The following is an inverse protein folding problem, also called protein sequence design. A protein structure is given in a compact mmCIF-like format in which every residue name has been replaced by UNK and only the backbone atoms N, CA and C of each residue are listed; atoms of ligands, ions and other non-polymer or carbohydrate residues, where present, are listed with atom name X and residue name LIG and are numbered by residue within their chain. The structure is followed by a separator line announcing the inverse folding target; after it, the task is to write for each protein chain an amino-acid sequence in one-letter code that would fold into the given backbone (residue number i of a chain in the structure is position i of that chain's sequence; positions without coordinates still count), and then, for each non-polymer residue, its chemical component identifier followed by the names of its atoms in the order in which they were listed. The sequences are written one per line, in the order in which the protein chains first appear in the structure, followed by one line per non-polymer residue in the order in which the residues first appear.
data_IF_669640698736
#
_entry.id   IF_669640698736
#
_cell.length_a   1.000
_cell.length_b   1.000
_cell.length_c   1.000
_cell.angle_alpha   90.00
_cell.angle_beta   90.00
_cell.angle_gamma   90.00
#
_symmetry.space_group_name_H-M   'P 1'
#
loop_
_entity.id
_entity.type
_entity.pdbx_description
1 polymer ?
#
# COMPACT_ATOMS: atom_id res chain seq x y z
N UNK A 1 -11.37 44.53 -23.45
CA UNK A 1 -12.57 43.33 -22.66
C UNK A 1 -13.58 43.78 -22.05
N UNK A 2 -14.23 42.99 -22.68
CA UNK A 2 -15.74 43.02 -22.19
C UNK A 2 -16.19 41.95 -21.47
N UNK A 3 -17.52 42.44 -20.46
CA UNK A 3 -17.66 41.83 -19.55
C UNK A 3 -19.30 41.24 -19.68
N UNK A 4 -19.74 40.89 -20.23
CA UNK A 4 -21.04 40.68 -20.94
C UNK A 4 -21.42 40.17 -22.29
N UNK A 5 -22.00 39.83 -23.00
CA UNK A 5 -22.75 39.30 -24.14
C UNK A 5 -23.02 41.04 -24.60
N UNK A 6 -24.19 41.08 -24.14
CA UNK A 6 -24.60 42.33 -24.51
C UNK A 6 -23.97 43.51 -24.91
N UNK A 7 -22.75 44.29 -23.64
CA UNK A 7 -21.55 44.87 -23.90
C UNK A 7 -21.00 44.37 -25.20
N UNK A 8 -20.13 43.14 -25.71
CA UNK A 8 -20.11 42.54 -27.36
C UNK A 8 -20.90 42.89 -28.25
N UNK A 9 -21.86 43.15 -27.97
CA UNK A 9 -23.35 42.98 -29.29
C UNK A 9 -23.47 44.69 -29.43
N UNK A 10 -23.56 45.35 -28.32
CA UNK A 10 -23.49 46.71 -28.23
C UNK A 10 -22.41 47.21 -29.06
N UNK A 11 -20.91 46.93 -28.58
CA UNK A 11 -20.13 47.35 -29.28
C UNK A 11 -19.68 46.80 -30.96
N UNK A 12 -20.27 45.70 -30.88
CA UNK A 12 -20.35 45.03 -32.98
C UNK A 12 -21.20 46.59 -33.33
N UNK A 13 -23.13 46.53 -32.81
CA UNK A 13 -23.74 47.79 -33.46
C UNK A 13 -23.43 49.04 -33.47
N UNK A 14 -22.31 49.38 -32.59
CA UNK A 14 -21.87 50.67 -32.88
C UNK A 14 -20.52 50.78 -33.64
N UNK A 15 -19.57 49.74 -34.47
CA UNK A 15 -19.38 49.34 -35.21
C UNK A 15 -17.68 49.70 -34.81
N UNK A 16 -17.50 49.10 -33.21
CA UNK A 16 -16.66 49.21 -32.35
C UNK A 16 -15.53 48.11 -32.73
N UNK A 17 -16.47 46.66 -32.87
CA UNK A 17 -15.70 45.66 -32.86
C UNK A 17 -16.32 44.92 -34.34
N UNK A 18 -15.11 44.48 -35.27
CA UNK A 18 -15.84 43.80 -36.07
C UNK A 18 -16.54 42.33 -36.06
N UNK A 19 -17.32 41.38 -36.42
CA UNK A 19 -17.59 40.36 -36.10
C UNK A 19 -16.83 38.98 -35.83
N UNK A 20 -15.85 39.26 -36.27
CA UNK A 20 -14.66 37.94 -36.33
C UNK A 20 -13.98 38.41 -34.95
N UNK A 21 -14.10 39.66 -34.29
CA UNK A 21 -13.24 40.42 -33.02
C UNK A 21 -14.31 39.69 -31.83
N UNK A 22 -15.77 40.26 -31.96
CA UNK A 22 -17.05 39.54 -31.76
C UNK A 22 -17.06 38.58 -31.02
N UNK A 23 -16.66 37.52 -32.20
CA UNK A 23 -16.59 35.59 -31.54
C UNK A 23 -15.85 35.36 -31.47
N UNK A 24 -14.13 35.74 -31.47
CA UNK A 24 -13.54 35.48 -30.43
C UNK A 24 -13.44 36.36 -28.88
N UNK A 25 -14.01 37.58 -28.60
CA UNK A 25 -14.57 37.72 -27.56
C UNK A 25 -15.90 36.83 -26.40
N UNK A 26 -16.70 36.66 -27.17
CA UNK A 26 -17.90 35.45 -27.00
C UNK A 26 -16.97 34.38 -26.63
N UNK A 27 -16.13 33.17 -27.51
CA UNK A 27 -15.50 32.38 -26.71
C UNK A 27 -14.26 32.92 -25.78
N UNK A 28 -13.80 33.75 -25.39
CA UNK A 28 -13.00 34.19 -24.40
C UNK A 28 -14.01 34.21 -23.02
N UNK A 29 -15.18 34.79 -23.56
CA UNK A 29 -16.40 35.21 -22.15
C UNK A 29 -17.00 33.90 -22.16
N UNK A 30 -17.57 32.79 -22.85
CA UNK A 30 -17.90 31.29 -22.68
C UNK A 30 -16.65 30.98 -21.64
N UNK A 31 -15.47 30.89 -22.21
CA UNK A 31 -14.50 29.86 -21.68
C UNK A 31 -13.68 30.30 -20.34
N UNK A 32 -14.40 31.60 -19.73
CA UNK A 32 -14.17 32.35 -18.50
C UNK A 32 -15.37 31.82 -17.51
N UNK A 33 -16.56 31.54 -18.37
CA UNK A 33 -17.68 31.48 -17.60
C UNK A 33 -18.01 30.01 -17.18
N UNK A 34 -16.84 28.84 -18.37
CA UNK A 34 -17.14 27.90 -18.08
C UNK A 34 -15.91 27.55 -16.83
N UNK A 35 -14.65 28.52 -16.85
CA UNK A 35 -13.60 27.99 -15.75
C UNK A 35 -14.29 28.25 -14.51
N UNK A 36 -14.85 29.45 -14.41
CA UNK A 36 -15.34 29.89 -13.32
C UNK A 36 -17.11 28.90 -12.63
N UNK A 37 -17.67 28.43 -13.42
CA UNK A 37 -18.21 27.56 -13.43
C UNK A 37 -17.71 26.17 -12.80
N UNK A 38 -16.28 26.22 -13.25
CA UNK A 38 -15.66 24.71 -12.94
C UNK A 38 -15.31 24.86 -11.26
N UNK A 39 -14.61 25.90 -11.64
CA UNK A 39 -14.43 26.30 -9.91
C UNK A 39 -15.45 26.69 -9.23
N UNK A 40 -16.16 26.77 -9.46
CA UNK A 40 -17.89 26.91 -8.12
C UNK A 40 -17.85 25.50 -8.27
N UNK A 41 -18.03 24.95 -9.18
CA UNK A 41 -18.41 23.35 -8.61
C UNK A 41 -17.51 22.95 -7.95
N UNK A 42 -16.30 23.12 -7.97
CA UNK A 42 -15.00 22.50 -7.16
C UNK A 42 -15.28 23.03 -5.85
N UNK A 43 -15.72 23.99 -5.26
CA UNK A 43 -15.86 24.72 -4.27
C UNK A 43 -16.60 23.83 -3.28
N UNK A 44 -16.98 23.22 -3.82
CA UNK A 44 -18.53 22.33 -2.81
C UNK A 44 -17.85 20.98 -2.19
N UNK A 45 -17.71 21.32 -0.96
CA UNK A 45 -17.65 19.24 -0.32
C UNK A 45 -19.29 18.62 -0.55
N UNK A 46 -18.84 17.38 -0.54
CA UNK A 46 -20.46 15.96 -1.35
C UNK A 46 -20.56 15.67 0.38
N UNK A 47 -21.90 16.05 0.05
CA UNK A 47 -21.91 15.53 1.59
C UNK A 47 -23.42 14.47 1.53
N UNK A 48 -23.75 13.53 2.14
CA UNK A 48 -25.18 12.96 1.99
C UNK A 48 -25.25 11.79 1.79
N UNK A 49 -26.31 11.74 0.78
CA UNK A 49 -26.75 10.11 0.27
C UNK A 49 -26.53 10.45 -1.26
N UNK A 50 -25.66 9.58 -1.22
CA UNK A 50 -25.22 9.94 -3.19
C UNK A 50 -25.21 8.00 -3.92
N UNK A 51 -26.37 8.06 -4.77
CA UNK A 51 -26.68 6.81 -5.18
C UNK A 51 -26.11 6.44 -6.81
N UNK A 52 -24.76 7.42 -7.09
CA UNK A 52 -24.12 7.63 -8.20
C UNK A 52 -22.53 7.58 -8.18
N UNK A 53 -21.37 7.74 -8.57
CA UNK A 53 -20.40 8.07 -8.93
C UNK A 53 -19.74 9.44 -8.83
N UNK A 54 -19.06 9.66 -8.15
CA UNK A 54 -18.21 11.09 -8.46
C UNK A 54 -17.39 11.10 -9.75
N UNK A 55 -18.06 11.80 -10.33
CA UNK A 55 -17.46 12.02 -11.53
C UNK A 55 -16.91 13.44 -11.94
N UNK A 56 -16.59 14.14 -11.02
CA UNK A 56 -16.56 15.53 -11.06
C UNK A 56 -15.43 16.16 -9.89
N UNK A 57 -14.63 16.37 -9.94
CA UNK A 57 -13.34 17.37 -9.07
C UNK A 57 -14.07 18.12 -8.00
N UNK A 58 -14.04 17.86 -6.70
CA UNK A 58 -14.61 18.42 -4.93
C UNK A 58 -13.46 18.82 -4.26
N UNK A 59 -13.46 20.29 -4.52
CA UNK A 59 -12.56 21.18 -3.86
C UNK A 59 -13.05 21.18 -2.37
N UNK A 60 -13.67 20.60 -2.00
CA UNK A 60 -14.07 20.28 -0.48
C UNK A 60 -13.53 18.32 0.10
N UNK A 61 -14.46 17.94 0.89
CA UNK A 61 -14.56 16.68 1.20
C UNK A 61 -15.69 15.71 0.61
N UNK A 62 -15.17 14.56 0.47
CA UNK A 62 -16.86 13.95 0.32
C UNK A 62 -17.31 13.40 1.51
N UNK A 63 -18.06 13.31 2.07
CA UNK A 63 -18.59 12.99 3.34
C UNK A 63 -19.95 12.23 3.20
N UNK A 64 -20.56 11.01 3.49
CA UNK A 64 -21.68 10.18 3.56
C UNK A 64 -21.83 9.04 3.06
N UNK A 65 -22.59 8.46 2.37
CA UNK A 65 -22.50 7.16 1.60
C UNK A 65 -22.67 8.08 0.21
N UNK A 66 -22.16 7.26 -0.74
CA UNK A 66 -21.80 7.21 -1.70
C UNK A 66 -21.85 5.84 -2.54
N UNK A 67 -23.12 5.05 -3.47
CA UNK A 67 -23.41 4.67 -3.75
C UNK A 67 -22.55 3.34 -4.54
N UNK A 68 -22.20 4.59 -5.21
CA UNK A 68 -20.75 4.39 -7.22
C UNK A 68 -19.73 4.70 -6.43
N UNK A 69 -18.76 4.67 -7.23
CA UNK A 69 -17.15 4.91 -7.62
C UNK A 69 -16.67 6.41 -7.00
N UNK A 70 -15.70 6.80 -6.58
CA UNK A 70 -15.56 7.65 -7.44
C UNK A 70 -13.93 7.78 -8.88
N UNK A 71 -14.82 7.84 -9.73
CA UNK A 71 -14.52 8.24 -10.97
C UNK A 71 -12.97 8.39 -11.13
N UNK A 72 -12.24 8.11 -12.27
CA UNK A 72 -10.99 8.55 -12.82
C UNK A 72 -10.21 9.63 -12.89
N UNK A 73 -9.21 10.31 -12.58
CA UNK A 73 -9.71 11.33 -12.56
C UNK A 73 -9.49 12.69 -12.00
N UNK A 74 -10.62 12.25 -10.95
CA UNK A 74 -11.33 13.10 -9.95
C UNK A 74 -10.29 13.66 -8.94
N UNK A 75 -9.85 15.02 -8.74
CA UNK A 75 -9.25 15.42 -7.26
C UNK A 75 -10.14 16.09 -6.90
N UNK A 76 -9.83 15.41 -5.58
CA UNK A 76 -10.68 15.61 -3.83
C UNK A 76 -9.50 16.60 -2.97
N UNK A 77 -9.86 17.86 -3.35
CA UNK A 77 -9.28 18.40 -2.05
C UNK A 77 -9.20 18.20 -0.70
N UNK A 78 -9.90 17.66 -0.32
CA UNK A 78 -10.51 17.24 1.20
C UNK A 78 -10.47 15.54 1.39
N UNK A 79 -10.92 15.25 2.47
CA UNK A 79 -11.11 13.91 2.89
C UNK A 79 -12.42 13.29 2.19
N UNK A 80 -12.20 11.91 2.16
CA UNK A 80 -13.03 11.14 1.47
C UNK A 80 -13.69 10.21 3.08
N UNK A 81 -14.73 10.50 3.85
CA UNK A 81 -15.25 10.30 4.92
C UNK A 81 -16.89 9.18 4.74
N UNK A 82 -17.20 8.19 5.00
CA UNK A 82 -18.34 7.81 5.11
C UNK A 82 -17.83 6.40 4.41
N UNK A 83 -19.39 5.98 3.55
CA UNK A 83 -19.40 4.56 3.15
C UNK A 83 -19.30 5.00 1.61
N UNK A 84 -18.28 3.94 0.83
CA UNK A 84 -18.22 4.44 -0.76
C UNK A 84 -18.24 2.61 -0.62
N UNK A 85 -19.51 2.67 -2.19
CA UNK A 85 -19.97 1.44 -2.44
C UNK A 85 -18.75 0.77 -3.77
N UNK A 86 -18.41 1.68 -4.00
CA UNK A 86 -17.46 1.06 -5.05
C UNK A 86 -16.09 1.40 -4.59
N UNK A 87 -15.58 1.87 -5.28
CA UNK A 87 -13.47 1.86 -5.53
C UNK A 87 -13.34 3.10 -5.48
N UNK A 88 -11.90 3.70 -5.08
CA UNK A 88 -11.39 5.38 -5.61
C UNK A 88 -10.59 4.90 -6.95
N UNK A 89 -11.00 5.46 -8.12
CA UNK A 89 -10.66 4.63 -9.36
C UNK A 89 -10.84 3.41 -9.82
N UNK A 90 -11.00 3.88 -11.25
CA UNK A 90 -11.50 2.23 -11.78
C UNK A 90 -10.07 2.23 -12.46
N UNK A 91 -8.56 2.66 -12.91
CA UNK A 91 -7.32 1.86 -12.98
C UNK A 91 -6.60 3.04 -14.17
N UNK A 92 -8.03 3.79 -15.28
CA UNK A 92 -7.83 4.66 -16.49
C UNK A 92 -6.95 5.47 -15.91
N UNK A 93 -6.95 6.18 -15.04
CA UNK A 93 -6.50 7.98 -14.74
C UNK A 93 -6.31 8.04 -13.35
N UNK A 94 -5.34 9.44 -13.28
CA UNK A 94 -4.62 9.63 -12.28
C UNK A 94 -5.74 10.10 -10.57
N UNK A 95 -6.48 9.22 -10.29
CA UNK A 95 -7.66 9.97 -9.04
C UNK A 95 -6.88 10.51 -8.15
N UNK A 96 -6.62 11.79 -7.57
CA UNK A 96 -5.64 11.96 -6.57
C UNK A 96 -6.54 12.37 -5.43
N UNK A 97 -6.33 12.10 -3.73
CA UNK A 97 -7.25 12.78 -2.65
C UNK A 97 -6.27 13.19 -1.74
N UNK A 98 -6.27 14.79 -1.45
CA UNK A 98 -5.34 15.53 -1.07
C UNK A 98 -5.32 14.92 0.89
N UNK A 99 -6.51 15.11 1.11
CA UNK A 99 -6.59 14.28 2.27
C UNK A 99 -6.60 12.37 2.60
N UNK A 100 -7.20 12.28 3.42
CA UNK A 100 -7.23 10.92 4.08
C UNK A 100 -8.60 10.18 3.69
N UNK A 101 -8.49 9.08 3.69
CA UNK A 101 -9.91 7.86 3.15
C UNK A 101 -10.25 7.23 4.62
N UNK A 102 -11.51 7.77 5.25
CA UNK A 102 -11.90 7.58 6.55
C UNK A 102 -13.38 6.44 6.10
N UNK A 103 -13.34 5.10 6.42
CA UNK A 103 -14.56 4.46 6.32
C UNK A 103 -14.47 3.30 5.47
N UNK A 104 -15.52 2.68 5.24
CA UNK A 104 -15.51 1.53 4.27
C UNK A 104 -15.79 1.84 2.97
N UNK A 105 -14.83 1.24 2.15
CA UNK A 105 -14.94 1.36 0.56
C UNK A 105 -14.76 -0.01 0.09
N UNK A 106 -16.34 -0.56 -0.46
CA UNK A 106 -16.92 -1.58 -0.93
C UNK A 106 -15.89 -2.04 -1.86
N UNK A 107 -14.98 -1.65 -2.95
CA UNK A 107 -14.14 -1.78 -3.57
C UNK A 107 -12.57 -1.49 -3.01
N UNK A 108 -11.99 -1.42 -3.85
CA UNK A 108 -10.48 -0.65 -3.28
C UNK A 108 -9.93 0.25 -3.98
N UNK A 109 -8.93 0.55 -3.73
CA UNK A 109 -8.08 1.60 -4.27
C UNK A 109 -7.75 1.33 -5.43
N UNK A 110 -7.85 2.20 -6.79
CA UNK A 110 -7.48 1.43 -8.02
C UNK A 110 -5.95 1.54 -8.27
N UNK A 111 -5.51 1.35 -9.38
CA UNK A 111 -3.98 1.65 -10.17
C UNK A 111 -4.27 3.34 -9.63
N UNK A 112 -2.54 3.53 -9.90
CA UNK A 112 -2.42 5.13 -10.04
C UNK A 112 -3.14 5.86 -9.05
N UNK A 113 -3.76 5.44 -7.97
CA UNK A 113 -4.59 6.49 -7.17
C UNK A 113 -3.39 6.70 -5.77
N UNK A 114 -3.53 8.61 -6.28
CA UNK A 114 -2.77 9.45 -4.70
C UNK A 114 -4.10 9.25 -3.72
N UNK A 115 -3.45 9.45 -2.45
CA UNK A 115 -4.08 9.77 -1.20
C UNK A 115 -2.80 10.23 -0.35
N UNK A 116 -2.56 11.47 -0.31
CA UNK A 116 -1.91 12.36 0.44
C UNK A 116 -1.78 12.24 2.46
N UNK A 117 -3.36 11.58 3.07
CA UNK A 117 -3.16 10.89 3.94
C UNK A 117 -3.14 10.07 4.54
N UNK A 118 -4.11 9.51 5.72
CA UNK A 118 -4.41 8.00 6.15
C UNK A 118 -5.58 7.45 5.25
N UNK A 119 -5.19 5.96 5.12
CA UNK A 119 -6.23 5.67 4.75
C UNK A 119 -7.23 4.56 5.80
N UNK A 120 -7.50 5.30 7.07
CA UNK A 120 -8.38 4.09 7.99
C UNK A 120 -9.96 3.86 7.81
N UNK A 121 -10.27 2.54 7.94
CA UNK A 121 -11.35 1.67 7.60
C UNK A 121 -11.00 0.79 6.65
N UNK A 122 -12.52 0.11 5.92
CA UNK A 122 -12.15 -1.12 5.52
C UNK A 122 -11.90 -0.98 3.75
N UNK A 123 -10.86 -1.44 3.59
CA UNK A 123 -11.19 -1.78 2.03
C UNK A 123 -11.19 -3.17 1.68
N UNK A 124 -12.58 -3.27 1.11
CA UNK A 124 -13.08 -4.48 0.30
C UNK A 124 -12.52 -5.31 -0.78
N UNK A 125 -11.15 -3.97 -1.30
CA UNK A 125 -11.00 -4.99 -2.46
C UNK A 125 -9.08 -4.87 -2.39
N UNK A 126 -8.47 -4.53 -3.32
CA UNK A 126 -7.37 -4.41 -3.04
C UNK A 126 -6.26 -3.03 -3.16
N UNK A 127 -5.09 -2.79 -2.84
CA UNK A 127 -4.54 -1.25 -2.93
C UNK A 127 -3.70 -1.71 -4.68
N UNK A 128 -4.22 -0.85 -5.60
CA UNK A 128 -3.51 -0.95 -7.02
C UNK A 128 -2.66 -0.93 -7.33
N UNK A 129 -2.05 -1.07 -8.56
CA UNK A 129 -0.65 -0.82 -8.61
C UNK A 129 -0.42 0.61 -8.81
N UNK A 130 0.83 0.53 -8.68
CA UNK A 130 1.54 2.33 -8.50
C UNK A 130 0.79 2.96 -6.96
N UNK A 131 -0.17 2.29 -6.82
CA UNK A 131 -1.05 3.71 -5.65
C UNK A 131 -0.20 3.71 -4.62
N UNK A 132 -0.28 5.67 -4.30
CA UNK A 132 0.33 6.05 -3.44
C UNK A 132 -0.36 6.36 -2.30
N UNK A 133 -0.13 6.02 -1.13
CA UNK A 133 -0.53 6.58 0.36
C UNK A 133 0.54 7.15 0.78
N UNK A 134 0.75 8.61 1.32
CA UNK A 134 1.78 9.18 2.10
C UNK A 134 1.49 8.93 3.42
N UNK A 135 0.24 8.40 4.09
CA UNK A 135 0.24 7.98 5.37
C UNK A 135 0.48 6.66 5.19
N UNK A 136 -0.33 6.19 6.81
CA UNK A 136 -0.93 4.72 6.97
C UNK A 136 -2.10 4.32 6.39
N UNK A 137 -2.34 2.55 6.49
CA UNK A 137 -3.06 2.15 6.62
C UNK A 137 -3.59 1.07 7.36
N UNK A 138 -4.79 1.76 7.71
CA UNK A 138 -5.20 1.38 9.38
C UNK A 138 -6.63 0.37 9.33
N UNK A 139 -6.87 -0.46 8.55
CA UNK A 139 -7.76 -1.06 8.19
C UNK A 139 -7.39 -2.15 7.62
N UNK A 140 -8.70 -3.62 7.70
CA UNK A 140 -8.53 -5.10 6.92
C UNK A 140 -8.47 -3.89 5.62
N UNK A 141 -7.58 -4.97 4.59
CA UNK A 141 -7.57 -4.69 2.95
C UNK A 141 -8.06 -6.11 2.56
N UNK A 142 -9.42 -6.25 1.81
CA UNK A 142 -9.48 -7.78 1.48
C UNK A 142 -9.08 -8.03 0.04
N UNK A 143 -8.09 -7.34 -0.47
CA UNK A 143 -7.29 -8.02 -1.42
C UNK A 143 -6.24 -8.00 -1.31
N UNK A 144 -4.81 -7.59 -2.25
CA UNK A 144 -3.50 -7.54 -2.09
C UNK A 144 -3.33 -5.96 -2.06
N UNK A 145 -1.77 -5.98 -2.14
CA UNK A 145 -1.33 -4.65 -1.87
C UNK A 145 -0.35 -5.05 -3.17
N UNK A 146 -0.56 -4.17 -4.61
CA UNK A 146 -0.22 -4.73 -5.60
C UNK A 146 0.95 -3.66 -5.93
N UNK A 147 1.38 -4.70 -6.90
CA UNK A 147 3.21 -4.33 -7.92
C UNK A 147 3.04 -2.42 -7.25
N UNK A 148 4.82 -2.05 -7.39
CA UNK A 148 4.95 -0.58 -7.14
C UNK A 148 3.90 -0.24 -6.25
N UNK A 149 3.31 -0.36 -5.67
CA UNK A 149 2.21 0.51 -4.68
C UNK A 149 2.99 0.81 -3.35
N UNK A 150 3.07 2.27 -3.38
CA UNK A 150 3.63 2.51 -2.03
C UNK A 150 2.76 3.35 -0.69
N UNK A 151 3.62 2.97 0.29
CA UNK A 151 2.81 3.13 1.57
C UNK A 151 3.67 4.18 2.83
N UNK A 152 4.11 5.34 2.73
CA UNK A 152 4.65 6.11 3.48
C UNK A 152 4.38 5.81 4.80
N UNK A 153 3.81 5.40 5.73
CA UNK A 153 3.16 4.98 6.51
C UNK A 153 3.36 3.50 7.12
N UNK A 154 2.64 3.07 8.16
CA UNK A 154 2.56 1.69 8.51
C UNK A 154 1.30 0.60 7.94
N UNK A 155 1.34 -0.53 8.21
CA UNK A 155 0.10 -0.95 7.62
C UNK A 155 -0.12 -1.99 8.90
N UNK A 156 -1.73 -1.78 9.68
CA UNK A 156 -1.66 -1.81 10.98
C UNK A 156 -2.87 -2.84 10.71
N UNK A 157 -3.65 -3.46 9.40
CA UNK A 157 -5.14 -4.13 9.37
C UNK A 157 -4.48 -5.42 8.80
N UNK A 158 -5.69 -6.32 8.75
CA UNK A 158 -5.07 -7.50 7.93
C UNK A 158 -4.73 -7.70 6.50
N UNK A 159 -4.24 -8.15 5.48
CA UNK A 159 -3.92 -7.96 4.38
C UNK A 159 -4.76 -9.41 4.01
N UNK A 160 -5.85 -9.42 3.04
CA UNK A 160 -6.54 -10.82 2.68
C UNK A 160 -5.57 -12.09 1.79
N UNK A 161 -4.97 -10.59 0.36
CA UNK A 161 -3.82 -11.69 -0.03
C UNK A 161 -2.32 -11.07 0.18
N UNK A 162 -1.42 -11.13 -1.00
CA UNK A 162 -0.33 -10.78 -0.82
C UNK A 162 0.47 -9.30 -0.80
N UNK A 163 1.49 -9.35 -0.40
CA UNK A 163 2.39 -7.72 -0.59
C UNK A 163 3.09 -8.28 -1.78
N UNK A 164 3.00 -7.70 -3.40
CA UNK A 164 3.37 -8.10 -4.41
C UNK A 164 4.99 -7.41 -4.18
N UNK A 165 5.59 -7.87 -5.30
CA UNK A 165 6.91 -7.15 -5.55
C UNK A 165 6.54 -5.69 -5.96
N UNK A 166 7.75 -5.01 -5.66
CA UNK A 166 8.27 -3.91 -5.72
C UNK A 166 6.94 -2.17 -4.26
N UNK A 167 6.10 -3.48 -3.94
CA UNK A 167 5.58 -2.47 -3.04
C UNK A 167 7.11 -2.08 -1.89
N UNK A 168 6.62 -0.90 -1.59
CA UNK A 168 7.37 -0.54 -0.52
C UNK A 168 6.36 -0.03 0.61
N UNK A 169 6.67 -0.28 1.85
CA UNK A 169 6.14 0.16 3.02
C UNK A 169 6.94 0.51 3.95
N UNK A 170 6.85 2.29 3.98
CA UNK A 170 8.10 2.79 5.21
C UNK A 170 7.98 2.57 6.67
N UNK A 171 6.82 2.42 7.17
CA UNK A 171 6.03 1.64 8.25
C UNK A 171 6.49 0.57 8.90
N UNK A 172 5.75 0.13 9.80
CA UNK A 172 5.82 -1.35 10.04
C UNK A 172 4.28 -2.26 9.42
N UNK A 173 4.87 -3.55 9.75
CA UNK A 173 3.29 -3.88 9.12
C UNK A 173 2.46 -4.89 10.60
N UNK A 174 2.18 -4.90 10.66
CA UNK A 174 1.06 -5.36 12.31
C UNK A 174 0.05 -6.21 12.06
N UNK A 175 -0.63 -6.13 10.66
CA UNK A 175 -1.69 -6.97 10.37
C UNK A 175 -1.51 -8.15 9.67
N UNK A 176 -2.02 -9.29 9.49
CA UNK A 176 -1.62 -10.45 9.20
C UNK A 176 -1.82 -10.42 8.28
N UNK A 177 -0.92 -10.83 7.24
CA UNK A 177 -0.67 -10.92 5.38
C UNK A 177 -0.95 -12.85 5.02
N UNK A 178 -2.01 -12.75 4.76
CA UNK A 178 -2.92 -13.84 3.97
C UNK A 178 -2.03 -14.87 2.78
N UNK A 179 -1.35 -14.10 1.83
CA UNK A 179 -0.49 -14.56 1.12
C UNK A 179 0.68 -14.23 1.20
N UNK A 180 2.01 -14.14 0.32
CA UNK A 180 3.35 -13.96 0.19
C UNK A 180 3.58 -12.46 0.57
N UNK A 181 4.70 -12.59 0.76
CA UNK A 181 5.84 -10.96 1.05
C UNK A 181 6.60 -11.28 0.15
N UNK A 182 6.57 -10.53 -0.81
CA UNK A 182 7.73 -9.91 -2.05
C UNK A 182 7.62 -8.83 -2.43
N UNK A 183 6.98 -7.65 -1.35
CA UNK A 183 7.60 -6.15 -1.23
C UNK A 183 9.00 -5.99 0.00
N UNK A 184 9.08 -5.03 -0.07
CA UNK A 184 9.89 -3.92 0.83
C UNK A 184 9.24 -3.63 2.06
N UNK A 185 9.33 -3.99 3.04
CA UNK A 185 9.31 -2.89 4.62
C UNK A 185 10.18 -2.61 5.41
N UNK A 186 10.39 -1.09 5.16
CA UNK A 186 11.27 -0.41 6.03
C UNK A 186 11.26 -1.11 7.51
N UNK A 187 10.28 -1.32 8.13
CA UNK A 187 9.96 -1.61 9.43
C UNK A 187 9.88 -2.38 10.15
N UNK A 188 9.38 -3.16 10.79
CA UNK A 188 9.16 -4.64 11.13
C UNK A 188 7.98 -4.81 10.73
N UNK A 189 7.83 -6.28 10.40
CA UNK A 189 6.76 -7.31 10.80
C UNK A 189 6.49 -8.03 11.99
N UNK A 190 5.28 -7.99 12.38
CA UNK A 190 4.84 -8.00 13.52
C UNK A 190 3.94 -9.17 13.64
N UNK A 191 3.48 -9.74 12.23
CA UNK A 191 1.95 -10.50 12.56
C UNK A 191 2.26 -11.50 11.08
N UNK A 192 1.91 -13.13 11.70
CA UNK A 192 1.91 -13.80 10.26
C UNK A 192 2.09 -13.84 8.62
N UNK A 193 2.80 -14.25 8.64
CA UNK A 193 2.96 -14.65 6.67
C UNK A 193 2.69 -15.96 6.93
N UNK A 194 1.10 -15.98 5.99
CA UNK A 194 0.84 -17.06 5.44
C UNK A 194 1.39 -17.74 4.48
N UNK A 195 1.86 -17.24 3.57
CA UNK A 195 2.96 -18.03 2.39
C UNK A 195 4.56 -17.70 2.60
N UNK A 196 4.95 -17.58 1.38
CA UNK A 196 6.85 -17.37 1.60
C UNK A 196 7.13 -15.93 1.92
N UNK A 197 8.53 -15.67 2.68
CA UNK A 197 8.92 -14.12 2.65
C UNK A 197 10.15 -14.26 1.59
N UNK A 198 9.72 -13.33 0.42
CA UNK A 198 10.53 -13.80 -0.76
C UNK A 198 11.22 -12.44 -0.51
N UNK A 199 10.43 -10.84 -0.42
CA UNK A 199 11.04 -9.67 -0.52
C UNK A 199 12.18 -9.33 0.85
N UNK A 200 11.98 -8.23 1.01
CA UNK A 200 13.06 -7.41 2.08
C UNK A 200 12.27 -7.16 3.32
N UNK A 201 12.62 -7.11 4.35
CA UNK A 201 11.87 -6.07 5.65
C UNK A 201 13.15 -6.02 6.75
N UNK A 202 13.35 -4.83 6.37
CA UNK A 202 14.70 -3.73 7.29
C UNK A 202 15.08 -3.99 8.61
N UNK A 203 13.64 -4.14 9.29
CA UNK A 203 13.67 -4.89 10.87
C UNK A 203 13.60 -6.08 10.85
N UNK A 204 12.57 -6.08 12.30
CA UNK A 204 12.58 -7.87 12.80
C UNK A 204 11.10 -8.59 11.99
N UNK A 205 11.13 -9.53 11.71
CA UNK A 205 9.95 -10.69 11.65
C UNK A 205 9.79 -11.09 12.84
N UNK A 206 9.02 -10.93 14.11
CA UNK A 206 8.54 -11.41 14.88
C UNK A 206 7.50 -12.70 15.20
N UNK A 207 6.62 -12.82 14.06
CA UNK A 207 5.90 -13.40 13.84
C UNK A 207 6.05 -14.81 12.81
N UNK A 208 5.28 -15.75 13.02
CA UNK A 208 5.46 -16.95 12.14
C UNK A 208 5.37 -16.96 11.00
N UNK A 209 6.34 -17.36 9.57
CA UNK A 209 6.38 -17.49 8.33
C UNK A 209 5.78 -18.91 8.01
N UNK A 210 4.25 -18.86 7.10
CA UNK A 210 3.87 -19.91 6.56
C UNK A 210 4.90 -20.73 6.08
N UNK A 211 5.43 -20.22 5.03
CA UNK A 211 6.40 -20.64 3.87
C UNK A 211 7.86 -20.65 3.94
N UNK A 212 8.50 -20.54 2.54
CA UNK A 212 9.69 -20.30 2.79
C UNK A 212 10.74 -19.07 3.08
N UNK A 213 11.72 -18.75 3.44
CA UNK A 213 12.21 -17.26 3.41
C UNK A 213 13.47 -17.40 2.56
N UNK A 214 13.05 -16.86 1.09
CA UNK A 214 14.55 -16.29 0.98
C UNK A 214 15.05 -15.02 0.23
N UNK A 215 14.03 -14.33 1.04
CA UNK A 215 14.29 -12.85 1.03
C UNK A 215 15.41 -12.24 1.98
N UNK A 216 15.23 -11.00 2.70
CA UNK A 216 15.99 -10.63 3.50
C UNK A 216 15.47 -10.31 4.30
N UNK A 217 15.85 -10.57 6.10
CA UNK A 217 15.27 -9.97 7.00
C UNK A 217 16.92 -9.18 7.73
N UNK A 218 16.23 -7.98 7.85
CA UNK A 218 18.05 -7.14 8.52
C UNK A 218 18.27 -7.01 9.86
N UNK A 219 16.89 -7.37 10.76
CA UNK A 219 16.98 -7.42 12.33
C UNK A 219 17.06 -9.26 12.60
N UNK A 220 16.51 -9.67 13.63
CA UNK A 220 16.09 -10.72 14.05
C UNK A 220 14.46 -11.82 13.44
N UNK A 221 14.95 -12.82 13.14
CA UNK A 221 13.75 -13.61 12.71
C UNK A 221 12.80 -14.15 14.26
N UNK A 222 12.01 -13.65 14.46
CA UNK A 222 11.33 -14.32 16.24
C UNK A 222 11.86 -13.24 16.96
N UNK A 223 11.69 -13.59 18.35
CA UNK A 223 11.62 -13.17 19.76
C UNK A 223 12.30 -14.02 20.36
N UNK A 224 12.66 -13.83 21.71
CA UNK A 224 12.49 -14.67 22.87
C UNK A 224 11.47 -15.34 23.49
N UNK A 225 10.80 -14.94 23.07
CA UNK A 225 9.24 -15.56 23.54
C UNK A 225 8.72 -16.68 22.63
N UNK A 226 9.47 -16.86 21.50
CA UNK A 226 9.13 -17.97 20.13
C UNK A 226 10.69 -18.77 20.12
N UNK A 227 11.16 -19.09 20.72
CA UNK A 227 12.04 -20.15 20.79
C UNK A 227 11.63 -21.35 21.15
N UNK A 228 10.71 -21.74 21.43
CA UNK A 228 9.93 -22.96 21.43
C UNK A 228 9.35 -22.99 20.11
N UNK A 229 8.87 -21.99 19.31
CA UNK A 229 7.47 -22.21 18.32
C UNK A 229 8.36 -22.10 17.02
N UNK A 230 7.54 -22.87 16.03
CA UNK A 230 8.39 -22.85 14.33
C UNK A 230 7.89 -21.51 14.24
N UNK A 231 8.75 -20.65 13.84
CA UNK A 231 9.00 -19.34 13.18
C UNK A 231 9.12 -19.42 11.71
N UNK A 232 9.61 -20.50 10.79
CA UNK A 232 9.56 -20.71 10.16
C UNK A 232 9.19 -22.16 9.24
N UNK A 233 8.16 -22.46 8.28
CA UNK A 233 7.71 -23.61 8.11
C UNK A 233 8.40 -24.30 7.03
N UNK A 234 9.37 -23.49 6.35
CA UNK A 234 9.90 -23.76 4.99
C UNK A 234 11.35 -23.70 4.81
N UNK A 235 11.99 -23.84 3.96
CA UNK A 235 13.31 -23.70 4.14
C UNK A 235 13.76 -22.02 4.17
N UNK A 236 14.78 -22.30 4.91
CA UNK A 236 16.04 -20.85 4.72
C UNK A 236 16.94 -20.89 3.85
N UNK A 237 17.05 -20.06 2.65
CA UNK A 237 17.56 -19.92 1.44
C UNK A 237 17.95 -18.19 1.50
N UNK A 238 17.46 -17.45 2.52
CA UNK A 238 17.45 -15.65 2.53
C UNK A 238 18.49 -15.91 3.17
N UNK A 239 18.39 -14.38 3.73
CA UNK A 239 19.48 -13.76 4.51
C UNK A 239 18.93 -13.18 6.16
N UNK A 240 19.16 -13.25 6.93
CA UNK A 240 18.44 -13.00 8.49
C UNK A 240 19.81 -12.11 9.02
N UNK A 241 19.77 -10.88 9.04
CA UNK A 241 20.98 -9.98 10.03
C UNK A 241 21.09 -9.69 11.09
N UNK A 242 20.11 -10.60 11.68
CA UNK A 242 20.21 -10.69 13.34
C UNK A 242 20.50 -12.55 13.31
N UNK A 243 19.27 -12.77 14.38
CA UNK A 243 18.94 -14.33 15.12
C UNK A 243 17.97 -15.12 14.56
N UNK A 244 17.77 -16.42 14.49
CA UNK A 244 16.40 -16.88 14.31
C UNK A 244 16.11 -17.38 15.68
N UNK A 245 15.22 -16.63 16.11
CA UNK A 245 14.56 -17.08 17.23
C UNK A 245 13.86 -17.95 16.85
N UNK A 246 13.86 -19.25 17.24
CA UNK A 246 13.00 -20.38 16.98
C UNK A 246 13.14 -22.13 15.96
N UNK A 247 12.11 -22.07 15.74
CA UNK A 247 11.84 -23.34 14.71
C UNK A 247 12.23 -23.27 13.46
N UNK A 248 13.07 -23.26 12.91
CA UNK A 248 12.95 -23.49 11.56
C UNK A 248 13.04 -25.33 11.06
N UNK A 249 12.02 -25.37 10.25
CA UNK A 249 11.39 -26.74 10.02
C UNK A 249 11.87 -27.63 8.70
N UNK A 250 12.35 -26.40 7.84
CA UNK A 250 13.17 -26.86 6.87
C UNK A 250 14.49 -26.86 6.76
N UNK A 251 15.59 -26.75 5.36
CA UNK A 251 16.53 -26.60 5.47
C UNK A 251 17.24 -25.33 5.37
N UNK A 252 18.83 -25.29 5.98
CA UNK A 252 18.96 -23.96 5.38
C UNK A 252 20.34 -23.86 5.08
N UNK A 253 20.22 -23.11 3.87
CA UNK A 253 21.07 -23.00 3.04
C UNK A 253 21.53 -21.32 2.67
N UNK A 254 20.46 -20.40 3.67
CA UNK A 254 21.06 -19.47 2.94
C UNK A 254 22.02 -18.51 4.31
N UNK A 255 21.95 -17.25 4.40
CA UNK A 255 23.52 -16.70 5.34
C UNK A 255 21.68 -16.56 7.05
N UNK A 256 22.50 -16.38 8.26
CA UNK A 256 22.13 -16.13 9.53
C UNK A 256 23.45 -15.57 9.91
N UNK A 257 23.31 -14.00 10.10
CA UNK A 257 24.47 -13.54 11.10
C UNK A 257 24.64 -13.83 12.64
N UNK A 258 23.59 -13.71 13.36
CA UNK A 258 23.83 -14.42 14.82
C UNK A 258 23.70 -15.96 14.82
N UNK A 259 22.74 -15.99 15.76
CA UNK A 259 22.31 -17.59 15.81
C UNK A 259 20.86 -18.38 15.68
N UNK A 260 20.86 -19.70 15.62
CA UNK A 260 20.13 -20.42 15.12
C UNK A 260 19.28 -21.24 16.40
N UNK A 261 18.13 -21.12 16.82
CA UNK A 261 17.50 -21.70 18.36
C UNK A 261 17.83 -23.06 18.14
N UNK A 262 16.81 -23.66 16.55
CA UNK A 262 16.41 -25.23 16.65
C UNK A 262 16.62 -25.15 14.91
N UNK A 263 17.02 -26.23 13.96
CA UNK A 263 16.95 -26.60 13.00
C UNK A 263 16.20 -27.91 12.83
N UNK A 264 15.36 -28.34 12.09
CA UNK A 264 14.57 -29.50 12.76
C UNK A 264 15.41 -30.26 10.45
N UNK A 265 14.87 -29.50 9.71
CA UNK A 265 16.22 -29.79 8.63
C UNK A 265 17.71 -29.93 8.10
N UNK A 266 18.36 -29.76 7.52
CA UNK A 266 19.91 -29.75 7.60
C UNK A 266 19.85 -28.48 6.89
N UNK A 267 21.00 -28.44 7.11
CA UNK A 267 22.44 -27.35 7.24
C UNK A 267 23.03 -27.48 5.42
N UNK A 268 22.92 -27.45 5.05
CA UNK A 268 22.97 -27.61 3.09
C UNK A 268 24.57 -26.85 3.30
N UNK A 269 25.19 -27.11 2.49
CA UNK A 269 26.52 -26.84 1.79
C UNK A 269 26.38 -25.17 1.02
N UNK A 270 27.13 -24.64 1.51
CA UNK A 270 26.99 -23.20 1.31
C UNK A 270 26.05 -21.98 2.26
N UNK A 271 25.82 -22.83 2.90
CA UNK A 271 24.78 -22.16 4.25
C UNK A 271 25.51 -21.36 4.92
N UNK A 272 25.63 -20.41 5.60
CA UNK A 272 26.76 -19.27 6.99
C UNK A 272 25.99 -18.65 7.45
N UNK A 273 26.39 -19.66 8.95
CA UNK A 273 25.46 -19.13 10.48
C UNK A 273 27.14 -18.68 11.31
N UNK A 274 26.84 -17.34 11.15
CA UNK A 274 27.87 -16.12 12.28
C UNK A 274 27.53 -16.87 13.70
N UNK A 275 27.01 -16.98 14.46
CA UNK A 275 26.77 -17.77 15.51
C UNK A 275 26.51 -19.28 15.84
N UNK A 276 25.96 -19.53 16.80
CA UNK A 276 26.02 -21.19 17.03
C UNK A 276 24.49 -21.31 16.64
N UNK A 277 24.50 -23.11 16.31
CA UNK A 277 22.89 -23.77 16.32
C UNK A 277 22.74 -24.28 17.71
N UNK A 278 21.70 -23.77 18.37
CA UNK A 278 21.06 -24.92 19.64
C UNK A 278 20.94 -25.89 19.72
N UNK A 279 20.03 -26.43 18.90
CA UNK A 279 19.64 -27.94 18.59
C UNK A 279 19.51 -27.98 16.94
N UNK A 280 20.09 -29.02 15.91
CA UNK A 280 20.02 -29.43 14.69
C UNK A 280 19.68 -31.45 14.88
N UNK A 281 18.52 -31.11 14.45
CA UNK A 281 18.24 -32.70 14.23
C UNK A 281 18.97 -33.93 12.62
N UNK A 282 18.91 -32.46 11.82
CA UNK A 282 19.50 -32.82 10.54
C UNK A 282 21.20 -33.21 10.38
N UNK A 283 21.43 -32.95 9.52
CA UNK A 283 23.01 -32.72 8.85
C UNK A 283 23.85 -31.86 8.88
N UNK A 284 24.75 -31.69 8.99
CA UNK A 284 25.46 -30.45 9.09
C UNK A 284 26.85 -29.99 8.33
N UNK A 285 26.55 -29.91 6.95
CA UNK A 285 27.10 -30.31 5.69
C UNK A 285 27.72 -28.14 5.66
N UNK A 286 26.81 -27.11 5.98
CA UNK A 286 27.40 -25.86 5.71
C UNK A 286 28.56 -25.45 6.91
N UNK A 287 28.84 -23.64 7.04
CA UNK A 287 29.44 -23.68 7.80
C UNK A 287 29.16 -23.12 9.14
N UNK A 288 29.14 -23.53 10.36
CA UNK A 288 28.31 -22.70 11.67
C UNK A 288 29.63 -22.48 12.36
N UNK A 289 29.86 -20.99 12.43
CA UNK A 289 31.20 -20.29 13.24
C UNK A 289 31.40 -20.91 14.51
N UNK A 290 30.02 -20.55 15.46
CA UNK A 290 29.74 -20.97 16.75
C UNK A 290 29.89 -22.37 17.18
N UNK A 291 29.46 -23.43 16.18
CA UNK A 291 29.45 -24.99 16.08
C UNK A 291 28.31 -25.07 16.71
N UNK A 292 27.69 -26.49 16.43
CA UNK A 292 26.58 -26.97 16.91
C UNK A 292 26.07 -27.32 18.65
N UNK A 293 25.81 -26.96 19.49
CA UNK A 293 25.55 -27.54 20.51
C UNK A 293 25.29 -28.91 20.90
N UNK A 294 23.88 -28.88 20.24
CA UNK A 294 23.49 -30.02 20.44
C UNK A 294 23.34 -30.68 18.90
N UNK A 295 23.74 -32.33 18.26
CA UNK A 295 22.86 -32.60 17.13
C UNK A 295 21.95 -34.04 17.83
N UNK A 296 20.85 -33.86 17.12
CA UNK A 296 20.15 -35.60 17.28
C UNK A 296 19.76 -36.37 15.79
#
# INVERSE_FOLDING_TARGET
MYASMEEILNAVAAGELTPEEADREIEALQARAAGSRAQQSARRSVSGIYGRDIGADVAGSVRGIVGGSIADGVHIAGDVTGVLGGSIGTGAGNTRIEGGVHGIIGGGIADNVQVNGDVTGVLGGPIGRNAQISGSVRGPVGGSIRQGARIGGSVSGPIGGSIEPGVEIGGDVTGPIGGRMEGHVQGSVRSPIGGDLTGTVDGDVTAPIGGALSGRVGGDLGTVHTKNRKILRGNLTGEVGGSVLGKVMGDVSGRVAGDITTVYGNILPGAHIGGCVGTLYGKNEGTVLGGVQRQR
#
